data_IF_937340042415
#
_entry.id   IF_937340042415
#
_cell.length_a   1.000
_cell.length_b   1.000
_cell.length_c   1.000
_cell.angle_alpha   90.00
_cell.angle_beta   90.00
_cell.angle_gamma   90.00
#
_symmetry.space_group_name_H-M   'P 1'
#
loop_
_entity.id
_entity.type
_entity.pdbx_description
1 polymer ?
#
# COMPACT_ATOMS: atom_id res chain seq x y z
N UNK A 1 -28.66 5.82 -4.08
CA UNK A 1 -27.85 4.71 -3.96
C UNK A 1 -26.63 5.59 -4.66
N UNK A 2 -25.77 5.92 -3.73
CA UNK A 2 -24.48 6.82 -4.19
C UNK A 2 -23.45 5.95 -4.47
N UNK A 3 -23.29 5.70 -5.82
CA UNK A 3 -22.09 5.11 -6.50
C UNK A 3 -21.07 5.42 -6.09
N UNK A 4 -20.24 3.82 -5.50
CA UNK A 4 -19.14 3.99 -4.71
C UNK A 4 -17.57 4.03 -6.08
N UNK A 5 -17.59 4.71 -6.74
CA UNK A 5 -16.81 5.02 -7.78
C UNK A 5 -15.36 5.83 -7.89
N UNK A 6 -15.30 6.14 -6.75
CA UNK A 6 -14.54 7.77 -6.10
C UNK A 6 -13.23 6.76 -5.00
N UNK A 7 -13.51 6.04 -4.81
CA UNK A 7 -12.55 5.13 -3.74
C UNK A 7 -11.27 3.78 -4.35
N UNK A 8 -11.82 3.90 -5.73
CA UNK A 8 -11.10 2.59 -6.48
C UNK A 8 -11.47 3.18 -8.19
N UNK A 9 -9.94 2.97 -8.19
CA UNK A 9 -9.50 3.52 -9.95
C UNK A 9 -8.29 2.44 -10.24
N UNK A 10 -9.25 1.70 -11.84
CA UNK A 10 -8.14 0.96 -12.17
C UNK A 10 -7.52 1.45 -13.57
N UNK A 11 -6.09 1.37 -14.43
CA UNK A 11 -5.92 2.05 -15.35
C UNK A 11 -4.49 1.47 -15.93
N UNK A 12 -4.34 1.26 -16.99
CA UNK A 12 -3.30 0.40 -18.10
C UNK A 12 -2.46 1.92 -18.15
N UNK A 13 -1.13 1.13 -17.55
CA UNK A 13 0.08 2.09 -17.79
C UNK A 13 0.91 2.05 -18.80
N UNK A 14 0.64 2.26 -20.54
CA UNK A 14 1.64 2.06 -20.93
C UNK A 14 3.11 1.63 -21.33
N UNK A 15 3.60 2.29 -20.88
CA UNK A 15 4.73 2.94 -21.17
C UNK A 15 5.54 1.78 -19.86
N UNK A 16 4.92 1.43 -18.82
CA UNK A 16 5.37 0.32 -17.91
C UNK A 16 4.67 -0.89 -18.27
N UNK A 17 3.83 -0.90 -19.09
CA UNK A 17 3.04 -2.74 -19.51
C UNK A 17 2.39 -2.69 -18.24
N UNK A 18 2.02 -2.09 -17.12
CA UNK A 18 1.46 -2.77 -15.92
C UNK A 18 -0.42 -1.76 -15.71
N UNK A 19 -0.78 -2.86 -15.40
CA UNK A 19 -2.30 -2.16 -14.71
C UNK A 19 -2.06 -2.16 -13.29
N UNK A 20 -2.46 -0.83 -12.83
CA UNK A 20 -2.51 -0.27 -11.61
C UNK A 20 -3.60 0.07 -11.27
N UNK A 21 -3.72 -0.82 -9.94
CA UNK A 21 -5.02 -0.50 -9.00
C UNK A 21 -5.07 -0.12 -8.33
N UNK A 22 -5.76 1.52 -8.13
CA UNK A 22 -5.39 2.47 -6.63
C UNK A 22 -6.69 2.07 -5.76
N UNK A 23 -6.30 2.02 -3.94
CA UNK A 23 -7.57 1.92 -3.42
C UNK A 23 -7.07 3.38 -2.27
N UNK A 24 -8.42 3.89 -2.87
CA UNK A 24 -7.42 5.48 -1.98
C UNK A 24 -7.69 4.97 0.13
N UNK A 25 -8.82 4.14 0.31
CA UNK A 25 -8.93 3.68 2.05
C UNK A 25 -9.34 2.13 1.65
N UNK A 26 -8.32 1.73 2.40
CA UNK A 26 -8.78 -0.17 2.49
C UNK A 26 -8.94 -0.38 4.12
N UNK A 27 -9.93 -0.62 4.38
CA UNK A 27 -10.42 -0.92 5.83
C UNK A 27 -9.48 -2.27 6.38
N UNK A 28 -8.83 -2.31 7.16
CA UNK A 28 -8.54 -3.91 7.73
C UNK A 28 -9.91 -5.14 7.71
N UNK A 29 -9.88 -6.10 7.62
CA UNK A 29 -10.58 -6.96 7.76
C UNK A 29 -11.63 -7.27 6.61
N UNK A 30 -10.99 -6.47 5.53
CA UNK A 30 -11.84 -6.24 4.12
C UNK A 30 -11.30 -6.90 3.66
N UNK A 31 -12.14 -7.39 2.31
CA UNK A 31 -11.29 -8.09 0.87
C UNK A 31 -12.23 -7.22 -0.27
N UNK A 32 -11.24 -7.43 -1.16
CA UNK A 32 -11.34 -6.15 -2.52
C UNK A 32 -10.99 -7.23 -3.55
N UNK A 33 -11.55 -7.19 -4.97
CA UNK A 33 -11.07 -8.12 -5.88
C UNK A 33 -11.27 -7.26 -7.21
N UNK A 34 -10.17 -7.33 -8.19
CA UNK A 34 -10.29 -6.79 -9.44
C UNK A 34 -10.23 -7.71 -10.58
N UNK A 35 -11.37 -7.46 -11.33
CA UNK A 35 -11.10 -8.48 -12.57
C UNK A 35 -10.63 -8.16 -13.91
N UNK A 36 -9.47 -8.00 -14.71
CA UNK A 36 -9.09 -7.27 -16.13
C UNK A 36 -9.11 -8.54 -17.02
N UNK A 37 -9.61 -7.98 -18.31
CA UNK A 37 -9.61 -8.72 -19.85
C UNK A 37 -8.19 -7.83 -20.34
N UNK A 38 -7.12 -8.84 -21.01
CA UNK A 38 -6.25 -8.31 -21.20
C UNK A 38 -6.11 -8.71 -22.96
N UNK A 39 -6.22 -7.94 -23.96
CA UNK A 39 -6.25 -7.97 -25.05
C UNK A 39 -4.93 -8.18 -26.06
N UNK A 40 -4.49 -8.97 -26.11
CA UNK A 40 -3.13 -9.33 -26.90
C UNK A 40 -2.71 -9.02 -28.35
N UNK A 41 -2.05 -9.21 -29.26
CA UNK A 41 -1.92 -8.80 -30.63
C UNK A 41 -2.22 -10.61 -30.97
N UNK A 42 -2.89 -10.65 -32.04
CA UNK A 42 -3.30 -12.21 -32.71
C UNK A 42 -1.87 -12.70 -32.83
N UNK A 43 -0.78 -12.63 -33.28
CA UNK A 43 0.38 -13.27 -33.08
C UNK A 43 1.51 -13.36 -31.55
N UNK A 44 0.73 -12.69 -30.61
CA UNK A 44 1.56 -12.84 -29.79
C UNK A 44 1.16 -14.88 -29.55
N UNK A 45 1.93 -15.10 -29.22
CA UNK A 45 1.70 -16.34 -28.12
C UNK A 45 2.02 -16.10 -26.44
N UNK A 46 0.51 -16.64 -25.73
CA UNK A 46 0.89 -16.16 -24.43
C UNK A 46 2.15 -17.34 -23.46
N UNK A 47 2.42 -16.77 -22.46
CA UNK A 47 2.70 -17.55 -21.22
C UNK A 47 2.50 -16.90 -19.83
N UNK A 48 2.02 -17.93 -19.17
CA UNK A 48 2.06 -17.11 -17.36
C UNK A 48 3.37 -16.15 -17.38
N UNK A 49 4.56 -17.39 -17.63
CA UNK A 49 5.93 -16.36 -17.27
C UNK A 49 5.63 -15.08 -17.50
N UNK A 50 4.79 -14.39 -18.52
CA UNK A 50 5.00 -12.95 -18.92
C UNK A 50 4.55 -12.35 -17.96
N UNK A 51 3.55 -12.77 -17.12
CA UNK A 51 2.97 -12.10 -15.40
C UNK A 51 4.03 -11.85 -14.60
N UNK A 52 4.54 -10.58 -14.72
CA UNK A 52 5.28 -10.34 -13.41
C UNK A 52 4.92 -10.49 -12.26
N UNK A 53 5.67 -10.54 -11.44
CA UNK A 53 4.99 -10.03 -10.21
C UNK A 53 4.31 -8.78 -9.62
N UNK A 54 3.15 -9.18 -9.05
CA UNK A 54 2.05 -8.34 -8.04
C UNK A 54 2.60 -7.34 -7.36
N UNK A 55 2.75 -6.14 -7.41
CA UNK A 55 3.68 -5.06 -6.31
C UNK A 55 2.21 -4.53 -5.82
N UNK A 56 2.78 -4.67 -4.54
CA UNK A 56 1.56 -4.22 -3.27
C UNK A 56 2.00 -2.84 -2.92
N UNK A 57 1.34 -1.67 -2.90
CA UNK A 57 1.88 -0.68 -2.33
C UNK A 57 0.65 0.09 -1.08
N UNK A 58 0.89 0.25 0.00
CA UNK A 58 0.45 0.56 0.83
C UNK A 58 1.02 1.30 2.40
N UNK A 59 0.44 2.12 3.05
CA UNK A 59 0.53 2.36 4.17
C UNK A 59 -0.32 2.02 4.90
N UNK A 60 -0.14 1.64 6.38
CA UNK A 60 -1.16 1.64 7.31
C UNK A 60 -0.40 3.02 8.69
N UNK A 61 -1.43 3.97 8.59
CA UNK A 61 -1.32 4.66 9.81
C UNK A 61 -2.02 3.65 11.76
N UNK A 62 -0.82 4.10 12.10
CA UNK A 62 -1.25 3.69 14.15
C UNK A 62 -1.18 2.28 14.05
N UNK A 63 -0.50 1.56 13.41
CA UNK A 63 -0.30 0.06 13.61
C UNK A 63 1.25 -0.44 13.27
N UNK A 64 1.39 -1.03 14.46
CA UNK A 64 2.72 -2.08 14.02
C UNK A 64 2.90 -3.28 13.94
N UNK A 65 3.35 -3.78 13.02
CA UNK A 65 3.87 -5.01 12.74
C UNK A 65 4.88 -5.71 13.73
N UNK A 66 5.60 -4.77 13.71
CA UNK A 66 6.66 -5.42 14.72
C UNK A 66 6.63 -5.44 16.28
N UNK A 67 5.70 -5.19 16.60
CA UNK A 67 5.25 -4.85 18.20
C UNK A 67 6.29 -3.70 18.36
N UNK A 68 7.30 -2.92 17.84
CA UNK A 68 7.86 -1.82 18.79
C UNK A 68 7.31 -1.23 19.23
N UNK A 69 7.53 -0.65 20.58
CA UNK A 69 6.90 -0.08 21.50
C UNK A 69 7.94 1.34 21.84
N UNK A 70 7.46 2.73 22.09
CA UNK A 70 8.59 3.61 22.53
C UNK A 70 8.08 3.68 24.18
N UNK A 71 9.01 3.20 25.24
CA UNK A 71 8.14 3.35 26.28
C UNK A 71 8.09 4.62 26.83
N UNK A 72 9.42 5.21 26.75
CA UNK A 72 9.97 6.97 27.29
C UNK A 72 10.66 7.68 26.24
N UNK A 73 10.32 8.84 25.94
CA UNK A 73 11.23 9.87 25.84
C UNK A 73 11.84 10.63 26.69
N UNK A 74 12.70 10.48 27.02
CA UNK A 74 13.85 11.41 28.13
C UNK A 74 14.26 12.88 27.78
N UNK A 75 13.89 13.80 27.61
CA UNK A 75 14.46 15.14 27.68
C UNK A 75 15.20 15.87 28.77
N UNK A 76 16.69 15.29 28.58
CA UNK A 76 17.99 16.08 29.05
C UNK A 76 18.12 17.66 29.66
N UNK A 77 17.60 18.45 30.11
CA UNK A 77 17.32 19.96 30.25
C UNK A 77 18.42 20.31 31.17
N UNK A 78 19.28 21.43 30.96
CA UNK A 78 20.01 22.29 31.77
C UNK A 78 19.81 23.10 32.48
N UNK A 79 18.15 23.89 32.08
CA UNK A 79 17.64 24.54 32.43
C UNK A 79 16.13 24.57 32.32
N UNK A 80 15.54 25.32 32.80
CA UNK A 80 13.79 25.55 33.15
C UNK A 80 12.93 25.60 31.89
N UNK A 81 13.09 24.28 31.23
CA UNK A 81 12.03 24.73 29.98
C UNK A 81 10.99 24.39 30.12
N UNK A 82 9.89 25.11 29.97
CA UNK A 82 8.76 24.96 29.86
C UNK A 82 7.88 23.74 29.34
N UNK A 83 6.92 23.13 30.15
CA UNK A 83 5.98 21.67 29.20
C UNK A 83 5.96 21.37 28.16
N UNK A 84 7.24 20.61 27.49
CA UNK A 84 7.40 20.70 25.77
C UNK A 84 6.22 18.75 25.49
N UNK A 85 5.55 19.75 24.74
CA UNK A 85 4.40 18.16 23.69
C UNK A 85 5.63 17.34 22.98
N UNK A 86 4.88 16.05 23.33
CA UNK A 86 5.45 15.00 22.88
C UNK A 86 4.61 14.16 21.94
N UNK A 87 4.83 13.65 20.85
CA UNK A 87 4.13 13.19 19.91
C UNK A 87 5.18 11.82 19.16
N UNK A 88 3.98 10.51 19.08
CA UNK A 88 4.49 9.53 18.58
C UNK A 88 3.22 9.00 17.40
N UNK A 89 3.86 8.95 16.38
CA UNK A 89 3.36 7.97 15.51
C UNK A 89 3.73 6.88 14.76
N UNK A 90 3.02 6.16 14.62
CA UNK A 90 3.61 4.82 14.11
C UNK A 90 3.52 4.76 12.37
N UNK A 91 3.98 4.61 12.09
CA UNK A 91 3.25 4.09 10.00
C UNK A 91 3.70 2.96 9.73
N UNK A 92 2.73 1.71 8.82
CA UNK A 92 3.58 0.31 8.46
C UNK A 92 3.55 0.96 7.13
N UNK A 93 4.37 0.25 6.49
CA UNK A 93 4.71 0.18 4.52
C UNK A 93 4.71 -0.80 4.07
N UNK A 94 4.31 -1.01 2.65
CA UNK A 94 5.13 -2.30 2.16
C UNK A 94 6.28 -2.48 1.75
N UNK A 95 7.21 -1.40 1.86
CA UNK A 95 8.82 -1.39 1.00
C UNK A 95 8.54 -2.36 -0.44
N UNK A 96 8.90 -3.44 -0.11
CA UNK A 96 8.78 -4.73 -1.26
C UNK A 96 8.02 -6.04 -1.12
N UNK A 97 6.70 -5.22 -0.89
CA UNK A 97 5.82 -6.13 -0.79
C UNK A 97 5.36 -6.68 -2.44
N UNK A 98 5.68 -8.01 -2.46
CA UNK A 98 5.51 -8.54 -3.75
C UNK A 98 4.21 -9.92 -3.80
N UNK A 99 3.61 -10.54 -4.76
CA UNK A 99 3.16 -11.64 -5.02
C UNK A 99 3.31 -12.38 -6.11
N UNK A 100 3.93 -13.32 -6.19
CA UNK A 100 4.51 -14.17 -7.19
C UNK A 100 3.12 -15.19 -7.89
N UNK A 101 2.67 -14.87 -9.14
CA UNK A 101 1.40 -15.77 -9.47
C UNK A 101 2.40 -17.45 -9.98
N UNK A 102 1.61 -18.02 -9.51
CA UNK A 102 2.45 -19.46 -10.01
C UNK A 102 1.44 -20.67 -11.07
#
# INVERSE_FOLDING_TARGET
MHTSSDLFSAQYIPNENKLLWTIKKFKGESECSIRSKITLSPSYEYARRDFGPISILFEIPMFNLSKLRIKYLRILETYKSSNTHRWVRYITQSSSYVYRLN
#
